data_IF_922590623003
#
_entry.id   IF_922590623003
#
_cell.length_a   1.000
_cell.length_b   1.000
_cell.length_c   1.000
_cell.angle_alpha   90.00
_cell.angle_beta   90.00
_cell.angle_gamma   90.00
#
_symmetry.space_group_name_H-M   'P 1'
#
loop_
_entity.id
_entity.type
_entity.pdbx_description
1 polymer ?
#
# COMPACT_ATOMS: atom_id res chain seq x y z
N UNK A 1 -3.99 -10.13 9.50
CA UNK A 1 -3.06 -10.12 8.36
C UNK A 1 -3.48 -8.73 8.89
N UNK A 2 -2.50 -8.01 9.84
CA UNK A 2 -2.78 -6.13 9.97
C UNK A 2 -1.98 -5.39 8.28
N UNK A 3 -2.72 -4.97 7.61
CA UNK A 3 -2.12 -4.10 6.93
C UNK A 3 -1.21 -3.00 7.47
N UNK A 4 -0.25 -3.07 7.08
CA UNK A 4 0.59 -1.74 7.46
C UNK A 4 0.48 -0.47 6.71
N UNK A 5 -0.67 0.40 7.05
CA UNK A 5 -0.91 1.43 7.05
C UNK A 5 -0.24 2.00 8.58
N UNK A 6 0.44 2.83 8.04
CA UNK A 6 1.32 3.68 8.96
C UNK A 6 0.28 4.98 9.79
N UNK A 7 0.32 5.14 11.30
CA UNK A 7 -0.85 5.99 11.85
C UNK A 7 -0.92 6.70 10.97
N UNK A 8 -1.69 7.66 11.17
CA UNK A 8 -2.54 9.56 10.69
C UNK A 8 -1.51 10.21 11.39
N UNK A 9 -1.35 9.64 13.19
CA UNK A 9 -0.53 10.18 14.09
C UNK A 9 0.94 10.95 13.71
N UNK A 10 1.56 9.86 12.76
CA UNK A 10 2.67 10.29 12.70
C UNK A 10 3.11 11.16 11.70
N UNK A 11 2.00 11.49 10.69
CA UNK A 11 1.63 13.05 9.28
C UNK A 11 1.42 14.26 10.25
N UNK A 12 0.25 14.09 10.96
CA UNK A 12 0.43 15.38 11.78
C UNK A 12 1.47 15.63 12.75
N UNK A 13 2.01 14.67 13.38
CA UNK A 13 3.47 15.04 14.24
C UNK A 13 4.50 15.83 13.32
N UNK A 14 4.38 16.00 12.23
CA UNK A 14 5.18 16.59 11.19
C UNK A 14 4.93 17.69 10.92
N UNK A 15 3.58 17.92 10.87
CA UNK A 15 2.98 19.61 10.43
C UNK A 15 3.00 20.16 11.87
N UNK A 16 2.22 20.00 12.83
CA UNK A 16 2.41 20.45 14.62
C UNK A 16 3.81 20.59 15.20
N UNK A 17 4.27 21.90 15.18
CA UNK A 17 5.37 22.38 16.38
C UNK A 17 6.86 21.70 16.03
N UNK A 18 7.52 22.66 16.15
CA UNK A 18 8.89 23.28 16.37
C UNK A 18 8.10 24.22 17.59
N UNK A 19 8.56 23.14 19.12
CA UNK A 19 8.39 24.28 20.08
C UNK A 19 9.56 25.29 20.44
N UNK A 20 9.60 26.50 20.39
CA UNK A 20 10.88 27.00 21.19
C UNK A 20 11.33 26.97 22.16
N UNK A 21 10.61 26.66 23.15
CA UNK A 21 10.99 26.56 24.39
C UNK A 21 11.21 24.83 24.84
N UNK A 22 12.27 24.45 25.37
CA UNK A 22 12.83 22.98 26.12
C UNK A 22 12.63 23.17 27.47
N UNK A 23 11.09 23.02 27.51
CA UNK A 23 10.56 22.60 28.79
C UNK A 23 11.33 20.96 29.21
N UNK A 24 12.37 20.93 29.64
CA UNK A 24 12.35 19.73 30.09
C UNK A 24 11.37 18.88 30.46
N UNK A 25 11.24 17.32 30.07
CA UNK A 25 10.10 16.61 30.70
C UNK A 25 10.67 16.43 32.11
N UNK A 26 10.14 16.99 33.05
CA UNK A 26 10.17 16.82 34.49
C UNK A 26 9.77 15.20 34.67
N UNK A 27 11.25 14.65 35.42
CA UNK A 27 10.88 13.39 35.95
C UNK A 27 10.04 12.93 36.75
N UNK A 28 9.09 12.01 36.18
CA UNK A 28 8.20 10.86 36.32
C UNK A 28 8.40 9.78 35.44
N UNK A 29 9.23 9.29 36.12
CA UNK A 29 9.48 7.12 35.98
C UNK A 29 9.14 6.33 34.74
N UNK A 30 10.47 6.29 33.70
CA UNK A 30 10.27 5.05 33.42
C UNK A 30 11.66 4.31 34.43
N UNK A 31 10.79 3.44 35.20
CA UNK A 31 11.59 2.18 36.18
C UNK A 31 12.05 1.47 35.39
N UNK A 32 12.96 1.56 34.64
CA UNK A 32 13.88 0.50 33.56
C UNK A 32 14.78 1.12 33.07
N UNK A 33 16.36 -0.07 33.32
CA UNK A 33 17.56 0.38 33.01
C UNK A 33 17.21 0.75 31.28
N UNK A 34 17.86 1.92 30.91
CA UNK A 34 17.54 2.47 29.65
C UNK A 34 18.60 1.90 29.37
N UNK A 35 17.97 0.97 28.04
CA UNK A 35 18.54 -0.23 27.39
C UNK A 35 19.79 0.59 27.04
N UNK A 36 21.40 -0.40 26.61
CA UNK A 36 22.49 0.00 26.17
C UNK A 36 22.20 0.11 24.26
N UNK A 37 21.80 1.65 24.13
CA UNK A 37 21.77 1.54 22.31
C UNK A 37 22.86 0.77 21.69
N UNK A 38 23.55 0.81 22.53
CA UNK A 38 25.14 0.37 20.98
C UNK A 38 24.41 -1.71 21.07
N UNK A 39 23.73 -2.14 21.71
CA UNK A 39 23.87 -3.45 21.36
C UNK A 39 22.35 -3.51 20.09
N UNK A 40 21.96 -2.45 20.57
CA UNK A 40 20.39 -2.54 19.41
C UNK A 40 21.18 -2.52 18.28
N UNK A 41 20.85 -3.83 17.05
CA UNK A 41 21.13 -3.75 15.78
C UNK A 41 20.08 -2.70 15.39
N UNK A 42 20.68 -1.99 14.16
CA UNK A 42 19.66 -1.02 13.15
C UNK A 42 19.39 -2.19 12.04
N UNK A 43 18.06 -2.20 11.93
CA UNK A 43 17.56 -3.26 10.66
C UNK A 43 18.51 -2.90 9.75
N UNK A 44 18.50 -4.39 8.45
CA UNK A 44 18.87 -3.94 7.60
C UNK A 44 18.59 -2.86 6.58
N UNK A 45 16.68 -3.29 6.32
CA UNK A 45 16.43 -1.76 5.81
C UNK A 45 16.57 -0.31 5.87
N UNK A 46 17.33 -0.12 7.24
CA UNK A 46 17.39 1.33 7.63
C UNK A 46 18.93 1.48 7.63
N UNK A 47 19.62 0.77 7.09
CA UNK A 47 20.97 0.84 6.59
C UNK A 47 20.91 0.54 5.35
N UNK A 48 20.11 0.22 4.62
CA UNK A 48 20.28 0.35 2.88
C UNK A 48 19.56 1.89 2.67
N UNK A 49 18.48 2.10 3.74
CA UNK A 49 18.36 3.54 3.65
C UNK A 49 19.35 4.58 3.63
N UNK A 50 20.66 4.30 4.57
CA UNK A 50 21.20 5.28 4.76
C UNK A 50 22.48 5.35 3.74
N UNK A 51 22.62 3.87 2.97
CA UNK A 51 23.67 3.90 2.12
C UNK A 51 22.73 4.85 0.89
N UNK A 52 21.78 4.52 0.39
CA UNK A 52 20.82 5.26 -0.56
C UNK A 52 21.02 6.98 -0.22
N UNK A 53 20.76 6.78 0.68
CA UNK A 53 21.19 8.50 1.17
C UNK A 53 22.45 9.20 0.70
N UNK A 54 23.02 8.13 1.32
CA UNK A 54 24.90 8.93 1.26
C UNK A 54 25.13 8.92 -0.52
N UNK A 55 24.87 8.01 -1.19
CA UNK A 55 24.76 7.48 -2.89
C UNK A 55 24.33 8.77 -3.20
N UNK A 56 22.92 9.44 -2.71
CA UNK A 56 22.76 11.04 -3.36
C UNK A 56 23.29 12.25 -2.93
N UNK A 57 24.39 11.74 -1.96
CA UNK A 57 24.99 13.01 -1.43
C UNK A 57 25.98 13.87 -2.55
N UNK A 58 26.54 12.95 -3.69
CA UNK A 58 27.11 13.75 -4.53
C UNK A 58 25.80 14.42 -5.45
N UNK A 59 24.81 14.28 -5.32
CA UNK A 59 23.99 15.08 -6.60
C UNK A 59 24.12 16.71 -5.94
N UNK A 60 23.95 16.67 -4.54
CA UNK A 60 23.73 18.40 -3.92
C UNK A 60 24.44 18.97 -4.46
N UNK A 61 25.39 18.94 -5.13
CA UNK A 61 26.65 20.38 -6.15
C UNK A 61 25.74 20.51 -7.41
N UNK A 62 24.69 19.67 -7.63
CA UNK A 62 24.38 20.26 -9.41
C UNK A 62 24.20 21.43 -9.62
N UNK A 63 24.41 21.76 -10.81
CA UNK A 63 23.35 23.19 -10.97
C UNK A 63 21.71 22.98 -11.26
N UNK A 64 21.31 23.50 -10.81
CA UNK A 64 19.72 23.59 -10.47
C UNK A 64 19.11 22.72 -12.27
N UNK A 65 18.40 22.26 -12.25
CA UNK A 65 17.48 21.69 -13.68
C UNK A 65 16.13 20.92 -13.85
N UNK A 66 15.92 20.86 -15.14
CA UNK A 66 14.65 20.05 -15.18
C UNK A 66 15.18 18.16 -15.13
N UNK A 67 14.32 17.56 -13.69
CA UNK A 67 14.28 16.09 -13.81
C UNK A 67 15.18 16.07 -12.10
N UNK A 68 15.61 17.28 -11.62
CA UNK A 68 16.25 16.58 -10.20
C UNK A 68 15.02 17.27 -8.99
N UNK A 69 15.26 16.03 -8.50
CA UNK A 69 14.41 16.25 -7.07
C UNK A 69 15.22 17.12 -5.86
N UNK A 70 14.09 18.02 -5.27
CA UNK A 70 15.41 19.09 -4.16
C UNK A 70 14.33 18.83 -3.10
N UNK A 71 14.55 18.92 -2.15
CA UNK A 71 13.91 19.17 -0.62
C UNK A 71 13.96 20.38 -0.70
N UNK A 72 12.67 20.64 -0.12
CA UNK A 72 12.27 22.24 0.63
C UNK A 72 13.21 23.02 1.59
N UNK A 73 13.81 24.12 1.04
CA UNK A 73 14.85 24.38 1.75
C UNK A 73 14.61 24.73 3.71
N UNK A 74 13.59 25.65 3.47
CA UNK A 74 12.94 25.96 4.37
C UNK A 74 12.00 24.74 5.44
N UNK A 75 11.97 23.94 4.78
CA UNK A 75 10.96 22.71 5.85
C UNK A 75 11.04 21.22 4.76
N UNK A 76 12.49 20.83 5.03
CA UNK A 76 13.00 19.98 4.57
C UNK A 76 12.29 18.27 5.14
N UNK A 77 11.45 18.65 5.96
CA UNK A 77 10.45 17.60 6.50
C UNK A 77 9.30 17.39 5.75
N UNK A 78 9.04 18.64 5.46
CA UNK A 78 7.38 18.41 4.51
C UNK A 78 7.20 17.06 3.35
N UNK A 79 8.26 17.78 2.39
CA UNK A 79 8.73 16.57 0.88
C UNK A 79 9.77 17.73 0.41
N UNK A 80 9.77 17.57 -1.20
CA UNK A 80 10.47 17.53 -2.09
C UNK A 80 9.94 17.82 -3.05
N UNK A 81 10.43 18.38 -4.10
CA UNK A 81 9.75 18.79 -5.29
C UNK A 81 11.05 18.36 -6.45
N UNK A 82 9.69 17.67 -7.56
CA UNK A 82 10.54 17.20 -8.36
C UNK A 82 10.33 18.44 -9.42
N UNK A 83 11.30 19.00 -10.11
CA UNK A 83 11.38 20.44 -10.81
C UNK A 83 11.21 19.39 -12.55
N UNK A 84 10.50 20.43 -12.75
CA UNK A 84 10.12 20.27 -14.39
C UNK A 84 10.61 21.44 -15.53
N UNK A 85 9.67 22.59 -15.55
CA UNK A 85 9.95 23.78 -16.16
C UNK A 85 10.11 24.80 -15.67
N UNK A 86 11.42 25.82 -15.98
CA UNK A 86 11.74 27.03 -15.40
C UNK A 86 10.46 28.28 -15.86
N UNK A 87 9.84 28.87 -15.02
CA UNK A 87 9.17 29.73 -15.50
C UNK A 87 10.02 31.18 -15.21
N UNK A 88 9.99 31.66 -16.71
CA UNK A 88 11.28 32.94 -16.53
C UNK A 88 10.12 34.27 -16.28
N UNK A 89 9.34 34.53 -16.35
CA UNK A 89 8.06 35.64 -16.08
C UNK A 89 7.75 35.52 -14.65
N UNK A 90 7.98 34.39 -14.23
CA UNK A 90 7.79 34.50 -12.45
C UNK A 90 8.54 34.30 -11.72
N UNK A 91 10.33 34.17 -12.41
CA UNK A 91 11.74 33.65 -11.98
C UNK A 91 11.61 32.24 -11.16
N UNK A 92 10.37 31.33 -11.21
CA UNK A 92 10.19 30.30 -10.53
C UNK A 92 10.25 28.91 -11.59
N UNK A 93 10.59 27.82 -10.61
CA UNK A 93 10.28 26.48 -11.07
C UNK A 93 8.89 25.75 -10.73
N UNK A 94 8.83 25.13 -11.86
CA UNK A 94 6.92 24.22 -11.98
C UNK A 94 8.08 22.97 -11.42
N UNK A 95 7.33 22.41 -11.06
CA UNK A 95 7.47 21.02 -10.60
C UNK A 95 6.04 20.06 -9.97
N UNK A 96 6.55 18.75 -9.52
CA UNK A 96 5.25 18.23 -8.55
C UNK A 96 5.65 18.16 -6.93
N UNK A 97 4.74 18.07 -6.21
CA UNK A 97 5.52 17.40 -4.81
C UNK A 97 5.48 16.18 -4.85
N UNK A 98 6.78 15.72 -3.71
CA UNK A 98 7.60 14.33 -3.97
C UNK A 98 7.41 14.22 -2.15
N UNK A 99 6.99 12.92 -1.79
CA UNK A 99 6.81 12.24 -0.20
C UNK A 99 7.86 11.27 -0.59
N UNK A 100 8.28 10.66 0.63
CA UNK A 100 8.75 9.18 1.05
C UNK A 100 7.24 7.96 0.67
N UNK A 101 6.30 8.18 1.28
CA UNK A 101 5.09 7.47 1.39
C UNK A 101 4.53 6.69 -0.08
N UNK A 102 5.32 5.67 -1.04
CA UNK A 102 5.15 4.96 -2.10
C UNK A 102 3.73 4.79 -1.62
N UNK A 103 2.93 4.11 -0.27
CA UNK A 103 1.97 3.53 0.02
C UNK A 103 0.65 4.02 -0.36
N UNK A 104 0.56 5.52 -0.41
CA UNK A 104 -0.31 6.87 -0.60
C UNK A 104 -0.26 6.68 -2.04
N UNK A 105 0.44 5.75 -3.16
CA UNK A 105 0.28 6.32 -4.61
C UNK A 105 -1.12 6.16 -5.56
N UNK A 106 -1.60 6.91 -5.67
CA UNK A 106 -2.48 7.02 -6.66
C UNK A 106 -2.47 6.96 -7.85
N UNK A 107 -3.39 6.54 -8.81
CA UNK A 107 -3.65 6.38 -10.43
C UNK A 107 -2.56 7.81 -11.14
N UNK A 108 -2.54 8.85 -10.39
CA UNK A 108 -1.73 9.85 -10.81
C UNK A 108 0.14 10.36 -10.37
N UNK A 109 -0.07 9.14 -9.44
CA UNK A 109 1.13 9.06 -9.22
C UNK A 109 2.74 8.54 -9.41
N UNK A 110 3.55 9.25 -9.46
CA UNK A 110 4.75 8.06 -10.42
C UNK A 110 5.29 7.52 -8.74
N UNK A 111 5.85 6.33 -8.96
CA UNK A 111 6.67 6.10 -7.88
C UNK A 111 8.18 5.64 -8.22
N UNK A 112 8.69 6.34 -7.10
CA UNK A 112 10.25 6.68 -7.41
C UNK A 112 10.49 4.80 -7.40
N UNK A 113 11.49 4.30 -8.30
CA UNK A 113 12.18 2.94 -8.32
C UNK A 113 13.69 2.81 -8.25
N UNK A 114 13.57 1.53 -8.72
CA UNK A 114 15.17 1.31 -8.12
C UNK A 114 16.30 1.88 -9.46
N UNK A 115 15.34 1.37 -10.52
CA UNK A 115 16.35 2.15 -11.94
C UNK A 115 16.51 3.68 -11.63
N UNK A 116 15.76 4.28 -10.83
CA UNK A 116 16.05 5.49 -10.66
C UNK A 116 17.28 6.63 -9.89
N UNK A 117 17.47 5.34 -9.27
CA UNK A 117 18.70 5.29 -8.74
C UNK A 117 20.24 6.26 -9.16
N UNK A 118 21.00 6.87 -8.54
CA UNK A 118 20.83 7.61 -7.22
C UNK A 118 19.75 8.74 -6.73
N UNK A 119 18.78 8.17 -5.59
CA UNK A 119 17.49 9.03 -4.97
C UNK A 119 17.64 8.64 -3.59
N UNK A 120 17.83 9.48 -3.03
CA UNK A 120 17.59 9.63 -1.51
C UNK A 120 16.12 9.34 -1.14
N UNK A 121 15.85 8.26 -0.56
CA UNK A 121 14.63 7.81 0.53
C UNK A 121 13.35 8.51 0.54
N UNK A 122 13.63 10.11 0.64
CA UNK A 122 12.81 11.02 1.52
C UNK A 122 12.03 11.56 -0.19
N UNK A 123 12.21 10.78 -1.70
CA UNK A 123 11.94 10.83 -2.73
C UNK A 123 11.31 9.80 -3.33
N UNK A 124 10.43 8.85 -2.41
CA UNK A 124 9.63 7.79 -2.66
C UNK A 124 8.50 8.10 -3.72
N UNK A 125 7.57 8.88 -3.89
CA UNK A 125 6.20 9.04 -4.72
C UNK A 125 5.98 10.35 -4.95
N UNK A 126 6.58 10.63 -6.37
CA UNK A 126 6.20 12.03 -6.69
C UNK A 126 4.51 12.03 -6.94
N UNK A 127 3.87 12.84 -6.65
CA UNK A 127 2.30 13.36 -6.93
C UNK A 127 1.62 14.49 -8.12
N UNK A 128 1.92 13.31 -9.53
CA UNK A 128 1.58 14.33 -10.57
C UNK A 128 0.21 15.25 -10.52
N UNK A 129 -0.59 15.27 -9.94
CA UNK A 129 -1.64 15.97 -9.91
C UNK A 129 -1.46 16.91 -8.91
N UNK A 130 -0.31 17.01 -8.45
CA UNK A 130 -0.73 18.43 -7.15
C UNK A 130 0.79 19.11 -7.97
N UNK A 131 0.60 19.80 -9.01
CA UNK A 131 1.65 20.49 -9.35
C UNK A 131 1.89 21.84 -8.57
N UNK A 132 2.96 22.29 -8.47
CA UNK A 132 3.47 23.27 -7.39
C UNK A 132 4.59 24.83 -8.25
N UNK A 133 5.08 25.50 -8.30
CA UNK A 133 5.43 26.66 -8.10
C UNK A 133 6.32 27.16 -7.18
N UNK A 134 7.73 27.33 -7.31
CA UNK A 134 8.70 27.53 -6.47
C UNK A 134 9.76 28.46 -6.58
N UNK A 135 10.18 29.47 -6.13
CA UNK A 135 11.29 30.29 -6.24
C UNK A 135 13.10 29.19 -6.14
N UNK A 136 13.74 29.77 -6.45
CA UNK A 136 14.92 29.29 -6.61
C UNK A 136 15.71 28.94 -5.19
N UNK A 137 15.05 30.32 -4.20
CA UNK A 137 15.56 30.07 -2.82
C UNK A 137 15.01 29.24 -2.12
N UNK A 138 13.72 28.95 -2.50
CA UNK A 138 12.81 27.23 -1.87
C UNK A 138 13.50 25.75 -2.07
N UNK A 139 14.14 25.39 -2.76
CA UNK A 139 15.26 24.37 -3.59
C UNK A 139 15.85 24.61 -2.32
N UNK A 140 16.05 23.70 -1.83
CA UNK A 140 16.99 23.34 -0.67
C UNK A 140 18.01 21.27 -1.59
N UNK A 141 18.79 20.47 -0.64
CA UNK A 141 19.38 19.84 -1.64
C UNK A 141 19.13 19.05 -1.96
N UNK A 142 19.57 18.53 -3.32
CA UNK A 142 19.22 17.75 -4.60
C UNK A 142 19.01 16.03 -3.76
N UNK A 143 18.04 15.54 -3.86
CA UNK A 143 17.89 14.71 -3.29
C UNK A 143 17.79 13.22 -4.23
N UNK A 144 17.86 13.42 -5.80
CA UNK A 144 17.57 12.71 -6.84
C UNK A 144 17.84 13.25 -8.23
N UNK A 145 18.41 12.73 -9.41
CA UNK A 145 17.86 13.38 -10.44
C UNK A 145 17.00 11.99 -11.70
N UNK A 146 16.04 12.48 -11.94
CA UNK A 146 15.03 11.12 -12.67
C UNK A 146 15.52 11.64 -13.75
N UNK A 147 15.35 10.23 -14.58
CA UNK A 147 15.36 10.57 -16.16
C UNK A 147 14.58 11.38 -17.00
N UNK A 148 14.97 11.83 -18.05
CA UNK A 148 13.95 12.40 -19.12
C UNK A 148 12.40 11.69 -19.57
N UNK A 149 13.02 10.35 -19.36
CA UNK A 149 12.01 9.35 -20.04
C UNK A 149 11.08 9.34 -18.93
N UNK A 150 11.28 9.35 -17.42
CA UNK A 150 10.82 9.52 -16.07
C UNK A 150 10.10 10.60 -16.23
N UNK A 151 10.71 11.98 -16.46
CA UNK A 151 9.90 13.22 -16.02
C UNK A 151 9.13 13.32 -17.42
N UNK A 152 9.13 12.57 -18.15
CA UNK A 152 7.86 12.40 -19.38
C UNK A 152 6.66 11.69 -18.73
N UNK A 153 6.92 10.82 -18.06
CA UNK A 153 6.18 9.64 -17.39
C UNK A 153 5.46 10.50 -16.30
N UNK A 154 5.98 11.21 -15.76
CA UNK A 154 5.25 12.71 -14.48
C UNK A 154 4.64 13.45 -15.51
N UNK A 155 4.93 13.89 -16.05
CA UNK A 155 3.52 14.63 -17.35
C UNK A 155 2.72 13.85 -18.05
N UNK A 156 2.70 12.71 -18.28
CA UNK A 156 1.94 11.96 -19.10
C UNK A 156 1.05 11.28 -17.88
N UNK A 157 1.06 11.28 -16.30
CA UNK A 157 0.13 10.91 -15.45
C UNK A 157 -0.47 11.80 -15.11
N UNK A 158 -0.08 13.77 -15.38
CA UNK A 158 -0.72 14.81 -14.53
C UNK A 158 -1.98 14.90 -15.56
N UNK A 159 -1.65 14.62 -17.09
CA UNK A 159 -2.63 14.23 -17.73
C UNK A 159 -3.54 13.18 -17.92
N UNK A 160 -3.12 12.27 -17.90
CA UNK A 160 -4.35 10.90 -17.87
C UNK A 160 -4.56 9.78 -17.09
N UNK A 161 -3.89 10.36 -15.63
CA UNK A 161 -3.60 9.43 -14.73
C UNK A 161 -5.01 9.19 -14.01
N UNK A 162 -6.04 10.18 -14.47
CA UNK A 162 -7.32 10.46 -13.55
C UNK A 162 -8.03 9.21 -14.91
N UNK A 163 -7.50 9.24 -15.62
CA UNK A 163 -8.34 8.31 -17.17
C UNK A 163 -8.35 7.09 -16.95
N UNK A 164 -7.29 6.24 -15.70
CA UNK A 164 -7.04 5.12 -15.68
C UNK A 164 -8.72 4.36 -14.86
N UNK A 165 -9.06 3.51 -15.56
CA UNK A 165 -10.41 2.86 -14.97
C UNK A 165 -10.23 1.51 -14.42
N UNK A 166 -8.79 1.42 -13.83
CA UNK A 166 -8.57 0.12 -12.61
C UNK A 166 -9.55 0.43 -11.69
N UNK A 167 -9.45 -0.64 -10.86
CA UNK A 167 -10.62 -0.50 -9.83
C UNK A 167 -9.37 -0.12 -8.68
N UNK A 168 -10.51 0.90 -7.46
CA UNK A 168 -9.96 1.21 -6.50
C UNK A 168 -9.09 0.44 -5.71
N UNK A 169 -8.06 0.37 -5.12
CA UNK A 169 -7.03 -0.82 -4.34
C UNK A 169 -6.40 -0.18 -3.80
N UNK A 170 -6.49 1.20 -2.15
CA UNK A 170 -5.23 1.34 -1.70
C UNK A 170 -4.19 0.37 -1.39
N UNK A 171 -2.83 1.03 -1.40
CA UNK A 171 -1.75 0.21 -1.02
C UNK A 171 -1.23 -1.21 -1.99
N UNK A 172 -2.23 -0.43 -3.09
CA UNK A 172 -2.17 -1.19 -4.36
C UNK A 172 -0.93 -0.56 -5.02
N UNK A 173 0.49 -0.96 -5.86
CA UNK A 173 1.11 -0.47 -6.62
C UNK A 173 0.56 -1.20 -8.29
N UNK A 174 0.23 -0.34 -9.22
CA UNK A 174 -0.10 -0.93 -10.54
C UNK A 174 1.02 -0.66 -11.57
N UNK A 175 0.95 -1.04 -12.65
CA UNK A 175 1.95 -0.89 -13.93
C UNK A 175 1.25 -0.72 -14.87
N UNK A 176 1.61 1.01 -14.94
CA UNK A 176 0.67 1.69 -16.45
C UNK A 176 1.73 1.88 -17.42
N UNK A 177 1.29 1.47 -18.57
CA UNK A 177 1.71 1.71 -19.48
C UNK A 177 1.85 3.16 -20.40
N UNK A 178 2.96 3.65 -20.28
CA UNK A 178 3.28 4.45 -21.48
C UNK A 178 3.74 4.84 -22.59
N UNK A 179 3.76 5.95 -23.42
CA UNK A 179 4.25 5.96 -24.51
C UNK A 179 6.15 5.80 -24.18
N UNK A 180 6.47 4.68 -24.71
CA UNK A 180 7.89 4.63 -24.62
C UNK A 180 8.32 3.40 -23.40
N UNK A 181 7.43 3.11 -22.63
CA UNK A 181 7.27 2.20 -21.54
C UNK A 181 6.67 1.66 -20.50
N UNK A 182 7.19 2.09 -19.51
CA UNK A 182 5.79 1.57 -18.03
C UNK A 182 6.10 2.62 -16.84
N UNK A 183 5.13 3.32 -15.78
CA UNK A 183 4.95 3.97 -14.80
C UNK A 183 4.55 2.46 -13.50
N UNK A 184 4.92 2.63 -12.69
CA UNK A 184 4.35 2.22 -11.21
C UNK A 184 4.10 3.12 -10.82
N UNK A 185 2.61 3.24 -10.69
CA UNK A 185 1.65 4.17 -9.53
C UNK A 185 1.19 3.23 -8.97
N UNK A 186 -0.17 4.13 -8.23
CA UNK A 186 -1.02 3.84 -7.80
C UNK A 186 -2.24 3.24 -8.23
N UNK A 187 -3.41 2.75 -7.78
CA UNK A 187 -4.77 2.65 -8.51
C UNK A 187 -5.86 3.95 -7.98
N UNK A 188 -6.56 3.63 -8.86
CA UNK A 188 -7.03 5.07 -9.03
C UNK A 188 -7.95 5.41 -7.29
N UNK A 189 -8.43 6.78 -6.69
CA UNK A 189 -9.06 6.85 -5.57
C UNK A 189 -10.60 6.16 -5.67
N UNK A 190 -10.55 5.79 -4.39
CA UNK A 190 -12.10 5.19 -4.26
C UNK A 190 -13.17 6.57 -4.04
N UNK A 191 -14.49 6.38 -4.79
CA UNK A 191 -15.03 7.66 -4.65
C UNK A 191 -15.58 8.12 -3.16
N UNK A 192 -15.52 6.62 -2.17
CA UNK A 192 -15.85 7.20 -1.22
C UNK A 192 -14.96 7.38 0.03
N UNK A 193 -15.05 8.74 0.63
CA UNK A 193 -13.88 9.38 1.37
C UNK A 193 -13.60 8.73 2.86
N UNK A 194 -14.54 7.88 3.47
CA UNK A 194 -13.85 6.81 4.96
C UNK A 194 -13.61 5.70 4.14
N UNK A 195 -13.25 5.34 2.94
CA UNK A 195 -12.64 3.51 2.80
C UNK A 195 -10.96 4.07 2.13
N UNK A 196 -10.97 5.30 2.03
CA UNK A 196 -9.46 5.63 1.29
C UNK A 196 -8.58 6.48 1.95
N UNK A 197 -7.77 6.48 2.91
CA UNK A 197 -7.03 6.55 3.21
C UNK A 197 -6.19 7.42 2.69
N UNK A 198 -5.71 7.19 0.90
CA UNK A 198 -4.90 8.64 0.49
C UNK A 198 -5.74 9.51 0.67
N UNK A 199 -7.25 9.94 0.75
CA UNK A 199 -8.20 11.54 0.49
C UNK A 199 -7.19 12.04 1.43
N UNK A 200 -7.59 10.97 3.01
CA UNK A 200 -7.20 12.25 3.79
C UNK A 200 -5.82 12.83 3.70
N UNK A 201 -4.63 11.70 3.23
CA UNK A 201 -3.40 12.11 3.29
C UNK A 201 -3.08 13.29 2.08
N UNK A 202 -3.68 13.03 1.10
CA UNK A 202 -3.71 14.23 -0.12
C UNK A 202 -4.43 15.62 0.45
N UNK A 203 -5.51 15.55 1.44
CA UNK A 203 -5.92 16.74 1.94
C UNK A 203 -4.95 17.41 2.90
N UNK A 204 -4.77 16.31 3.86
CA UNK A 204 -2.87 16.85 4.71
C UNK A 204 -1.98 17.39 3.72
N UNK A 205 -1.62 17.43 3.37
CA UNK A 205 -0.66 17.65 1.65
C UNK A 205 -1.10 19.00 1.04
N UNK A 206 -2.12 19.11 1.32
CA UNK A 206 -3.09 20.07 0.38
C UNK A 206 -2.51 21.53 1.86
N UNK A 207 -3.29 21.27 2.91
CA UNK A 207 -3.22 21.82 4.05
C UNK A 207 -1.58 22.25 4.30
N UNK A 208 -1.03 21.31 3.99
CA UNK A 208 0.27 22.24 4.62
C UNK A 208 0.88 23.15 3.26
N UNK A 209 0.94 22.66 2.03
CA UNK A 209 1.24 23.48 1.04
C UNK A 209 0.59 24.97 0.92
N UNK A 210 -0.76 24.85 1.43
CA UNK A 210 -1.36 26.58 1.83
C UNK A 210 -0.82 26.72 2.94
N UNK A 211 -0.35 26.70 4.04
CA UNK A 211 0.22 26.83 5.32
C UNK A 211 1.75 27.49 5.19
N UNK A 212 2.27 26.74 3.94
CA UNK A 212 3.65 26.73 3.82
C UNK A 212 3.49 28.02 2.89
N UNK A 213 2.93 28.44 2.00
CA UNK A 213 2.48 29.54 1.10
C UNK A 213 2.99 29.11 0.07
N UNK A 214 3.05 27.51 -0.58
CA UNK A 214 3.76 27.02 -1.65
C UNK A 214 2.89 27.83 -2.82
N UNK A 215 3.07 27.91 -3.61
CA UNK A 215 1.49 28.00 -4.46
C UNK A 215 1.72 27.11 -5.97
N UNK A 216 0.40 26.81 -5.76
CA UNK A 216 -0.37 25.22 -6.82
C UNK A 216 0.10 26.35 -8.19
N UNK A 217 0.53 25.04 -9.09
CA UNK A 217 0.81 25.79 -10.27
C UNK A 217 -0.61 25.68 -10.80
N UNK A 218 -0.98 26.49 -12.40
CA UNK A 218 -1.95 26.21 -13.33
C UNK A 218 -1.56 24.87 -13.96
N UNK A 219 -2.59 24.38 -14.19
CA UNK A 219 -2.93 23.35 -14.97
C UNK A 219 -1.97 23.74 -16.06
N UNK A 220 -0.45 22.62 -16.35
CA UNK A 220 -0.23 22.97 -17.75
C UNK A 220 -0.85 23.46 -19.08
N UNK A 221 -0.66 24.08 -19.22
CA UNK A 221 -1.53 24.38 -21.22
C UNK A 221 -0.80 23.60 -22.23
N UNK A 222 -1.00 23.00 -22.67
CA UNK A 222 -1.16 21.31 -24.17
C UNK A 222 -0.78 22.58 -25.26
N UNK A 223 0.67 22.26 -25.42
CA UNK A 223 1.05 22.56 -26.77
C UNK A 223 -0.12 20.84 -27.35
N UNK A 224 -0.78 21.38 -27.95
CA UNK A 224 -1.44 20.74 -29.02
C UNK A 224 -0.66 19.98 -30.37
N UNK A 225 0.22 19.02 -29.39
CA UNK A 225 0.71 17.53 -30.76
C UNK A 225 -0.30 17.12 -30.52
N UNK A 226 -0.96 16.46 -31.90
CA UNK A 226 -2.13 15.40 -32.09
C UNK A 226 -1.16 14.36 -31.91
N UNK A 227 -1.35 13.88 -30.12
CA UNK A 227 -0.63 12.07 -30.16
C UNK A 227 -2.28 11.57 -30.59
N UNK A 228 -1.86 11.05 -30.75
CA UNK A 228 -3.21 9.74 -31.75
C UNK A 228 -3.68 9.00 -30.50
N UNK A 229 -4.90 8.73 -30.09
CA UNK A 229 -5.51 8.53 -28.60
C UNK A 229 -4.80 7.29 -28.68
N UNK A 230 -3.82 6.75 -27.97
CA UNK A 230 -3.82 5.21 -27.50
C UNK A 230 -4.91 4.89 -26.22
N UNK A 231 -5.77 4.43 -27.22
CA UNK A 231 -6.75 3.46 -26.24
C UNK A 231 -6.33 3.07 -24.67
N UNK A 232 -6.74 3.77 -23.33
CA UNK A 232 -6.59 3.63 -22.24
C UNK A 232 -5.93 1.94 -22.09
N UNK A 233 -5.30 1.51 -22.05
CA UNK A 233 -5.12 -0.02 -21.58
C UNK A 233 -5.27 -0.49 -20.36
N UNK A 234 -6.29 -1.21 -20.53
CA UNK A 234 -6.72 -2.02 -19.29
C UNK A 234 -6.11 -2.46 -18.59
N UNK A 235 -5.38 -2.15 -16.73
CA UNK A 235 -4.49 -2.61 -16.01
C UNK A 235 -4.15 -4.57 -16.05
N UNK A 236 -3.10 -4.76 -16.68
CA UNK A 236 -3.09 -6.15 -17.17
C UNK A 236 -3.27 -7.37 -15.78
N UNK A 237 -3.23 -6.60 -15.07
CA UNK A 237 -3.61 -7.58 -13.95
C UNK A 237 -5.07 -7.49 -12.91
N UNK A 238 -5.97 -6.68 -13.44
CA UNK A 238 -7.33 -6.84 -12.95
C UNK A 238 -7.85 -8.24 -13.86
N UNK A 239 -7.92 -8.68 -14.74
CA UNK A 239 -8.76 -9.63 -15.41
C UNK A 239 -8.35 -11.11 -15.23
N UNK A 240 -7.12 -11.52 -13.87
CA UNK A 240 -6.81 -12.90 -13.26
C UNK A 240 -7.73 -13.28 -12.45
N UNK A 241 -7.76 -12.27 -11.03
CA UNK A 241 -8.64 -12.05 -10.06
C UNK A 241 -9.91 -12.43 -10.58
N UNK A 242 -10.29 -11.02 -11.37
CA UNK A 242 -11.94 -10.95 -11.59
C UNK A 242 -12.66 -12.49 -11.71
N UNK A 243 -11.59 -13.45 -12.79
CA UNK A 243 -12.43 -14.90 -13.13
C UNK A 243 -12.57 -15.43 -11.86
N UNK A 244 -11.40 -15.41 -10.69
CA UNK A 244 -12.15 -16.14 -10.08
C UNK A 244 -13.11 -15.70 -8.80
N UNK A 245 -13.34 -14.44 -8.73
CA UNK A 245 -14.45 -14.01 -8.04
C UNK A 245 -15.61 -14.14 -8.57
N UNK A 246 -15.78 -14.01 -9.69
CA UNK A 246 -17.25 -13.77 -10.74
C UNK A 246 -17.75 -15.31 -10.61
N UNK A 247 -16.77 -16.42 -10.73
CA UNK A 247 -17.37 -17.91 -10.87
C UNK A 247 -17.83 -18.40 -9.01
N UNK A 248 -17.45 -17.45 -8.39
CA UNK A 248 -17.84 -17.87 -6.76
C UNK A 248 -19.26 -16.76 -6.16
N UNK A 249 -19.30 -15.79 -6.85
CA UNK A 249 -20.57 -15.31 -6.80
C UNK A 249 -21.98 -16.11 -7.88
N UNK A 250 -21.42 -16.72 -8.80
CA UNK A 250 -22.61 -17.32 -9.17
C UNK A 250 -23.10 -18.69 -8.35
N UNK A 251 -21.99 -18.79 -8.03
CA UNK A 251 -22.56 -20.00 -7.07
C UNK A 251 -23.62 -19.87 -5.47
N UNK A 252 -23.22 -18.90 -5.38
CA UNK A 252 -23.68 -18.29 -3.62
C UNK A 252 -24.98 -17.81 -4.02
N UNK A 253 -25.38 -16.60 -5.47
CA UNK A 253 -26.66 -16.80 -5.62
C UNK A 253 -27.63 -17.63 -5.72
N UNK A 254 -27.25 -19.01 -6.40
CA UNK A 254 -27.74 -20.00 -6.60
C UNK A 254 -28.10 -20.80 -5.03
N UNK A 255 -27.74 -20.52 -4.32
CA UNK A 255 -27.61 -21.16 -2.85
C UNK A 255 -28.45 -19.87 -1.89
N UNK A 256 -28.91 -18.83 -2.04
CA UNK A 256 -29.84 -17.84 -1.71
C UNK A 256 -31.17 -17.63 -1.95
N UNK A 257 -31.16 -18.97 -2.91
CA UNK A 257 -32.49 -19.05 -3.44
C UNK A 257 -33.55 -20.12 -3.34
N UNK A 258 -32.47 -21.16 -2.76
CA UNK A 258 -33.03 -22.10 -1.73
C UNK A 258 -33.76 -21.69 -0.43
N UNK A 259 -33.02 -20.63 0.14
CA UNK A 259 -33.39 -20.65 1.88
C UNK A 259 -34.21 -19.82 2.24
N UNK A 260 -34.95 -18.94 1.33
CA UNK A 260 -36.23 -17.94 1.67
C UNK A 260 -37.29 -18.86 0.72
N UNK A 261 -37.72 -19.92 0.75
CA UNK A 261 -39.04 -20.76 1.32
C UNK A 261 -38.61 -21.88 1.57
N UNK A 262 -38.92 -22.04 3.30
CA UNK A 262 -39.78 -23.34 3.45
C UNK A 262 -39.66 -23.42 4.87
N UNK A 263 -40.92 -23.30 5.45
CA UNK A 263 -41.30 -23.05 6.83
C UNK A 263 -40.69 -24.38 8.06
N UNK A 264 -40.70 -24.05 8.99
CA UNK A 264 -40.03 -25.14 10.31
C UNK A 264 -41.50 -26.07 10.23
N UNK A 265 -40.76 -27.52 10.67
CA UNK A 265 -41.65 -28.56 11.15
C UNK A 265 -41.93 -28.99 9.78
N UNK A 266 -41.43 -30.43 9.91
CA UNK A 266 -42.06 -31.79 10.24
C UNK A 266 -41.33 -32.80 9.93
N UNK A 267 -40.82 -33.90 11.21
CA UNK A 267 -40.46 -35.24 11.08
C UNK A 267 -40.80 -35.85 9.67
N UNK A 268 -40.61 -36.93 9.39
CA UNK A 268 -40.90 -37.91 7.99
C UNK A 268 -39.86 -38.47 7.34
N UNK A 269 -39.48 -40.04 7.41
CA UNK A 269 -38.83 -40.94 6.55
C UNK A 269 -39.09 -40.46 4.98
N UNK A 270 -38.13 -40.35 4.15
CA UNK A 270 -38.39 -40.94 2.71
C UNK A 270 -36.88 -40.61 1.89
N UNK A 271 -36.44 -41.85 1.04
CA UNK A 271 -35.52 -42.14 0.05
C UNK A 271 -36.17 -41.32 -0.88
N UNK A 272 -34.50 -40.59 -1.09
CA UNK A 272 -35.31 -40.04 -2.38
C UNK A 272 -33.08 -40.19 -3.31
N UNK A 273 -32.98 -41.54 -4.20
CA UNK A 273 -31.52 -41.71 -5.26
C UNK A 273 -31.87 -40.27 -5.63
N UNK A 274 -30.88 -39.35 -5.73
CA UNK A 274 -30.35 -38.73 -7.22
C UNK A 274 -29.07 -39.00 -7.67
N UNK A 275 -29.00 -39.75 -8.95
CA UNK A 275 -27.95 -40.21 -9.72
C UNK A 275 -26.97 -38.90 -10.40
N UNK A 276 -26.01 -39.23 -10.50
CA UNK A 276 -25.11 -37.95 -11.21
C UNK A 276 -24.90 -37.48 -11.16
N UNK A 277 -23.47 -36.87 -10.66
CA UNK A 277 -22.06 -37.89 -11.49
C UNK A 277 -20.61 -36.81 -11.35
N UNK A 278 -20.13 -37.79 -10.86
CA UNK A 278 -18.41 -37.37 -10.96
C UNK A 278 -17.27 -36.41 -10.32
N UNK A 279 -16.76 -36.39 -9.81
CA UNK A 279 -15.85 -35.96 -9.29
C UNK A 279 -15.33 -36.77 -7.87
N UNK A 280 -13.93 -37.34 -7.67
CA UNK A 280 -13.59 -37.91 -6.14
C UNK A 280 -13.27 -36.92 -4.75
N UNK A 281 -14.38 -37.32 -4.54
CA UNK A 281 -14.65 -36.60 -3.26
C UNK A 281 -13.86 -36.75 -1.82
N UNK A 282 -12.93 -36.68 -1.79
CA UNK A 282 -11.63 -36.40 -0.71
C UNK A 282 -13.07 -36.65 0.77
N UNK A 283 -13.34 -38.09 1.06
CA UNK A 283 -14.06 -38.28 2.37
C UNK A 283 -13.47 -37.93 3.60
N UNK A 284 -13.62 -37.03 3.86
CA UNK A 284 -13.33 -36.41 5.47
C UNK A 284 -14.01 -35.27 6.07
N UNK A 285 -13.79 -35.03 6.58
CA UNK A 285 -14.64 -34.50 8.10
C UNK A 285 -13.52 -32.90 7.82
N UNK A 286 -13.89 -31.40 7.64
CA UNK A 286 -13.17 -30.43 7.24
C UNK A 286 -13.55 -29.70 8.20
N UNK A 287 -12.60 -29.19 9.57
CA UNK A 287 -12.49 -28.97 10.54
C UNK A 287 -11.48 -27.22 9.98
N UNK A 288 -12.26 -26.34 10.34
CA UNK A 288 -11.45 -24.61 10.27
C UNK A 288 -10.86 -24.27 12.12
N UNK A 289 -9.83 -23.94 11.81
CA UNK A 289 -9.29 -24.13 12.96
C UNK A 289 -8.28 -22.51 12.66
N UNK A 290 -7.86 -22.08 14.33
CA UNK A 290 -6.94 -21.24 14.32
C UNK A 290 -5.90 -21.25 15.29
N UNK A 291 -4.79 -21.00 14.59
CA UNK A 291 -3.29 -21.82 15.45
C UNK A 291 -3.11 -19.88 16.42
N UNK A 292 -2.76 -20.19 17.38
CA UNK A 292 -1.82 -19.18 18.42
C UNK A 292 -0.89 -18.43 17.25
N UNK A 293 -0.66 -16.65 17.32
CA UNK A 293 0.29 -16.37 16.56
C UNK A 293 2.15 -16.99 17.11
N UNK A 294 1.97 -17.36 18.54
CA UNK A 294 3.47 -17.84 18.93
C UNK A 294 3.68 -18.57 18.70
N UNK A 295 2.79 -20.34 18.09
CA UNK A 295 3.11 -21.15 18.03
C UNK A 295 3.89 -21.39 16.55
N UNK A 296 4.57 -22.08 16.68
CA UNK A 296 5.84 -22.99 15.97
C UNK A 296 5.53 -23.62 14.64
N UNK A 297 6.10 -23.60 13.52
CA UNK A 297 5.80 -24.32 12.79
C UNK A 297 5.79 -25.97 13.04
N UNK A 298 7.43 -26.00 14.07
CA UNK A 298 7.18 -27.39 14.27
C UNK A 298 6.20 -28.07 15.15
N UNK A 299 5.93 -27.30 16.06
CA UNK A 299 4.88 -27.67 17.69
C UNK A 299 3.65 -27.76 16.41
N UNK A 300 3.25 -27.08 15.64
CA UNK A 300 1.43 -27.38 14.29
C UNK A 300 2.23 -28.48 13.98
N UNK A 301 3.39 -28.65 13.26
CA UNK A 301 3.58 -30.00 12.24
C UNK A 301 3.63 -31.31 13.42
N UNK A 302 3.71 -31.19 14.86
CA UNK A 302 4.15 -32.22 15.61
C UNK A 302 2.41 -32.64 16.30
N UNK A 303 2.10 -31.69 16.68
CA UNK A 303 0.55 -31.25 16.60
C UNK A 303 -0.48 -31.94 15.68
N UNK A 304 -0.77 -31.64 14.91
CA UNK A 304 -1.29 -32.37 13.44
C UNK A 304 -0.81 -33.93 13.36
N UNK A 305 0.60 -34.36 13.45
CA UNK A 305 0.47 -35.91 13.44
C UNK A 305 0.00 -36.47 14.33
N UNK A 306 0.29 -35.73 15.61
CA UNK A 306 -0.21 -36.22 16.97
C UNK A 306 -2.05 -36.41 16.58
N UNK A 307 -2.27 -35.70 16.10
CA UNK A 307 -4.05 -35.66 15.43
C UNK A 307 -4.10 -36.32 14.41
N UNK A 308 -3.64 -36.95 13.62
CA UNK A 308 -3.83 -37.58 12.26
C UNK A 308 -4.48 -36.18 11.31
N UNK A 309 -4.24 -35.36 11.88
CA UNK A 309 -5.17 -34.57 10.63
C UNK A 309 -3.87 -33.95 9.44
N UNK A 310 -4.49 -33.44 8.50
CA UNK A 310 -3.92 -32.96 7.20
C UNK A 310 -4.40 -31.50 6.86
N UNK A 311 -3.32 -30.84 6.50
CA UNK A 311 -3.91 -29.09 6.72
C UNK A 311 -4.45 -29.49 4.64
N UNK A 312 -5.33 -28.89 4.18
CA UNK A 312 -6.05 -29.11 3.43
C UNK A 312 -5.91 -27.51 2.27
N UNK A 313 -6.14 -26.81 3.21
CA UNK A 313 -6.27 -25.05 2.90
C UNK A 313 -5.84 -24.72 3.95
N UNK A 314 -5.08 -23.12 3.44
CA UNK A 314 -5.08 -21.98 4.47
C UNK A 314 -3.39 -21.31 4.42
N UNK A 315 -3.49 -20.57 4.87
CA UNK A 315 -4.20 -19.88 6.17
C UNK A 315 -5.25 -18.90 4.90
N UNK A 316 -6.40 -18.98 5.33
CA UNK A 316 -7.43 -17.86 4.98
C UNK A 316 -7.25 -16.43 5.19
N UNK A 317 -8.16 -15.38 4.92
CA UNK A 317 -7.79 -13.84 4.65
C UNK A 317 -8.11 -13.73 6.40
N UNK A 318 -8.64 -14.37 7.15
CA UNK A 318 -8.94 -14.41 8.34
C UNK A 318 -8.13 -15.09 9.40
N UNK A 319 -6.79 -15.76 8.67
CA UNK A 319 -5.52 -16.88 9.52
C UNK A 319 -6.09 -18.28 9.60
N UNK A 320 -7.12 -18.32 9.54
CA UNK A 320 -7.49 -19.76 10.00
C UNK A 320 -7.26 -20.77 8.60
N UNK A 321 -6.60 -21.92 9.38
CA UNK A 321 -6.51 -23.10 8.74
C UNK A 321 -7.45 -24.57 8.41
N UNK A 322 -7.68 -24.77 7.23
CA UNK A 322 -8.66 -26.05 7.20
C UNK A 322 -8.22 -27.14 7.25
N UNK A 323 -8.52 -28.09 8.32
CA UNK A 323 -7.72 -29.52 8.44
C UNK A 323 -8.78 -30.52 7.78
N UNK A 324 -8.26 -31.18 7.41
CA UNK A 324 -8.68 -32.55 7.18
C UNK A 324 -8.52 -33.85 7.64
N UNK A 325 -9.85 -34.21 8.73
CA UNK A 325 -9.81 -35.24 9.35
C UNK A 325 -10.39 -36.72 8.26
N UNK A 326 -9.81 -37.69 8.40
CA UNK A 326 -10.13 -39.06 8.19
C UNK A 326 -11.47 -39.91 8.97
N UNK A 327 -10.93 -39.31 9.98
CA UNK A 327 -12.35 -39.84 11.19
C UNK A 327 -13.67 -38.73 11.47
N UNK A 328 -14.48 -39.19 11.06
CA UNK A 328 -15.63 -38.32 11.37
C UNK A 328 -16.06 -37.84 12.86
N UNK A 329 -15.78 -38.76 13.55
CA UNK A 329 -16.03 -38.80 14.91
C UNK A 329 -14.61 -38.18 15.59
N UNK A 330 -13.79 -37.05 15.12
CA UNK A 330 -12.58 -36.79 16.11
C UNK A 330 -13.56 -35.41 16.19
N UNK A 331 -13.28 -34.89 17.60
CA UNK A 331 -13.76 -33.55 18.28
C UNK A 331 -12.08 -33.30 18.73
N UNK A 332 -12.17 -32.10 18.00
CA UNK A 332 -10.72 -31.66 18.50
C UNK A 332 -10.69 -31.28 20.08
N UNK A 333 -9.13 -31.32 20.89
CA UNK A 333 -9.19 -30.92 22.19
C UNK A 333 -9.41 -29.55 21.95
N UNK A 334 -9.62 -29.14 23.17
CA UNK A 334 -10.06 -27.19 23.85
C UNK A 334 -8.75 -26.57 23.81
N UNK A 335 -8.40 -25.90 23.64
CA UNK A 335 -7.81 -24.65 23.65
C UNK A 335 -6.68 -25.07 24.72
N UNK A 336 -5.55 -24.92 24.97
CA UNK A 336 -4.84 -24.93 26.03
C UNK A 336 -3.06 -25.65 26.33
N UNK A 337 -2.59 -25.63 27.30
CA UNK A 337 -0.84 -26.13 27.40
C UNK A 337 -0.88 -27.08 26.35
N UNK A 338 0.17 -27.62 25.31
CA UNK A 338 0.73 -28.03 24.35
C UNK A 338 -0.46 -28.27 23.43
N UNK A 339 -1.75 -27.17 23.23
CA UNK A 339 -2.54 -27.30 22.42
C UNK A 339 -1.64 -26.03 20.93
N UNK A 340 -1.52 -25.98 19.80
CA UNK A 340 -1.26 -25.01 19.23
C UNK A 340 -2.88 -24.06 18.78
N UNK A 341 -3.68 -24.52 19.31
CA UNK A 341 -4.95 -23.60 18.95
C UNK A 341 -5.50 -22.54 19.81
N UNK A 342 -5.55 -21.30 18.86
CA UNK A 342 -5.99 -20.54 19.38
C UNK A 342 -7.46 -20.52 20.42
N UNK A 343 -7.86 -19.67 21.45
CA UNK A 343 -8.57 -19.68 22.19
C UNK A 343 -9.91 -18.77 21.27
N UNK A 344 -10.73 -18.57 20.93
CA UNK A 344 -11.67 -17.94 20.34
C UNK A 344 -12.55 -17.28 21.14
N UNK A 345 -12.03 -16.32 22.34
CA UNK A 345 -12.93 -15.81 23.01
C UNK A 345 -14.22 -14.91 22.38
N UNK A 346 -15.45 -15.74 22.33
CA UNK A 346 -16.44 -14.69 21.66
C UNK A 346 -16.59 -13.11 21.69
#
# INVERSE_FOLDING_TARGET
MTALTPSLAMIAARLETAPADIELLTDEVVQGDTPDWRDIAVSPHLLEHFARRNDAAPLAKRPIGGGQIHALARRPGFGALLIDAWQPALGQWRGWLVTPDAAYADACALVVEERDAPVDPRAGLVLCDMPVCVGVAELGACLGVLSQDRLQAARWLEQHGRDNAAVAAPGVIARVALPGGYALTGTPLATELQQDGRLAYRQLLRQGLQQLQIAAAPAAATPAVAVTPVTPVRAANASRWLKLVTAVAATVMVAQSIWIFLPTEFTGSGNAEYRGGGSGVETGKRIRVLFRADATEAEIRVWLRRQQLEIVSGPDTMGAFTLLTRDQQTVLPPPGAGNPLAVINP
#
